data_IF_014931245524
#
_entry.id   IF_014931245524
#
_cell.length_a   1.000
_cell.length_b   1.000
_cell.length_c   1.000
_cell.angle_alpha   90.00
_cell.angle_beta   90.00
_cell.angle_gamma   90.00
#
_symmetry.space_group_name_H-M   'P 1'
#
loop_
_entity.id
_entity.type
_entity.pdbx_description
1 polymer ?
#
# COMPACT_ATOMS: atom_id res chain seq x y z
N UNK A 1 56.95 29.76 32.95
CA UNK A 1 56.13 29.59 33.99
C UNK A 1 55.02 30.06 33.72
N UNK A 2 54.24 30.76 33.00
CA UNK A 2 52.94 30.88 33.09
C UNK A 2 52.51 29.57 31.96
N UNK A 3 53.18 29.51 30.80
CA UNK A 3 52.29 28.42 30.16
C UNK A 3 52.27 26.65 30.41
N UNK A 4 52.58 26.81 31.45
CA UNK A 4 52.34 24.79 31.49
C UNK A 4 51.42 25.21 32.18
N UNK A 5 50.89 25.91 33.00
CA UNK A 5 49.09 25.84 33.60
C UNK A 5 47.94 25.71 32.44
N UNK A 6 47.69 25.98 30.92
CA UNK A 6 47.59 26.13 30.04
C UNK A 6 47.02 25.43 29.43
N UNK A 7 47.91 24.07 29.49
CA UNK A 7 48.17 22.75 29.06
C UNK A 7 47.77 21.80 29.78
N UNK A 8 47.21 22.30 31.18
CA UNK A 8 46.46 21.00 32.09
C UNK A 8 44.85 21.36 31.92
N UNK A 9 44.17 22.55 31.40
CA UNK A 9 42.79 22.69 31.69
C UNK A 9 42.26 22.09 30.33
N UNK A 10 42.78 22.08 28.90
CA UNK A 10 42.58 21.64 27.68
C UNK A 10 42.52 19.87 28.25
N UNK A 11 43.34 19.19 28.97
CA UNK A 11 42.45 17.78 29.48
C UNK A 11 41.54 17.31 29.95
N UNK A 12 40.44 18.27 30.27
CA UNK A 12 39.40 17.48 31.28
C UNK A 12 38.50 17.86 30.33
N UNK A 13 38.40 18.25 29.50
CA UNK A 13 37.21 18.53 28.51
C UNK A 13 36.70 17.62 28.10
N UNK A 14 37.62 16.40 27.49
CA UNK A 14 37.47 15.60 26.26
C UNK A 14 36.15 14.14 26.84
N UNK A 15 35.86 13.86 28.09
CA UNK A 15 34.79 13.17 28.08
C UNK A 15 33.52 12.97 28.72
N UNK A 16 32.93 13.69 28.10
CA UNK A 16 31.34 13.50 28.08
C UNK A 16 30.82 13.76 27.19
N UNK A 17 30.82 12.69 26.32
CA UNK A 17 30.02 12.27 24.98
C UNK A 17 29.86 10.89 24.29
N UNK A 18 29.67 10.21 25.40
CA UNK A 18 28.90 9.01 25.51
C UNK A 18 27.84 9.07 25.81
N UNK A 19 27.16 9.29 24.61
CA UNK A 19 25.73 9.68 24.29
C UNK A 19 25.12 8.48 24.83
N UNK A 20 24.01 8.24 25.52
CA UNK A 20 23.90 6.78 26.10
C UNK A 20 22.91 6.76 24.88
N UNK A 21 23.32 5.86 23.63
CA UNK A 21 22.63 4.89 22.99
C UNK A 21 21.58 4.56 23.55
N UNK A 22 20.56 4.62 24.39
CA UNK A 22 19.52 3.91 24.75
C UNK A 22 19.01 2.95 23.42
N UNK A 23 19.22 1.90 23.53
CA UNK A 23 18.44 0.67 22.31
C UNK A 23 17.05 0.23 22.30
N UNK A 24 16.22 1.66 23.24
CA UNK A 24 15.05 0.92 23.65
C UNK A 24 14.30 1.67 22.43
N UNK A 25 14.51 1.99 21.43
CA UNK A 25 13.64 2.67 20.79
C UNK A 25 12.81 1.99 19.93
N UNK A 26 13.59 0.42 19.14
CA UNK A 26 13.21 0.06 17.95
C UNK A 26 12.06 -0.49 18.18
N UNK A 27 12.26 -1.37 19.50
CA UNK A 27 11.07 -2.19 19.75
C UNK A 27 9.41 -2.11 19.49
N UNK A 28 9.55 -0.84 20.17
CA UNK A 28 7.90 -0.44 20.48
C UNK A 28 7.55 0.51 18.79
N UNK A 29 7.83 1.00 17.81
CA UNK A 29 7.67 1.30 16.60
C UNK A 29 7.14 -0.28 15.74
N UNK A 30 7.60 -1.08 15.87
CA UNK A 30 7.47 -2.43 14.74
C UNK A 30 5.76 -3.11 15.76
N UNK A 31 5.68 -2.97 16.93
CA UNK A 31 4.35 -3.28 17.39
C UNK A 31 3.43 -2.57 17.53
N UNK A 32 3.66 -1.38 16.75
CA UNK A 32 2.27 -0.68 16.33
C UNK A 32 2.05 -0.49 14.89
N UNK A 33 2.97 -1.20 14.15
CA UNK A 33 2.41 -2.10 12.90
C UNK A 33 1.57 -2.96 12.94
N UNK A 34 1.85 -4.02 13.81
CA UNK A 34 0.97 -5.22 13.79
C UNK A 34 0.04 -5.21 15.05
N UNK A 35 -0.49 -4.22 15.72
CA UNK A 35 -1.63 -3.94 16.71
C UNK A 35 -2.37 -2.91 16.50
N UNK A 36 -2.59 -2.54 15.22
CA UNK A 36 -3.45 -1.08 14.29
C UNK A 36 -4.69 -2.09 14.44
N UNK A 37 -5.32 -1.92 14.97
CA UNK A 37 -6.75 -2.40 14.95
C UNK A 37 -7.98 -1.97 14.02
N UNK A 38 -7.30 -0.50 12.95
CA UNK A 38 -8.05 0.44 12.00
C UNK A 38 -7.68 -0.13 10.85
N UNK A 39 -6.97 -1.54 10.58
CA UNK A 39 -7.14 -2.70 9.07
C UNK A 39 -8.49 -3.41 9.57
N UNK A 40 -9.37 -2.74 10.12
CA UNK A 40 -10.63 -3.73 9.49
C UNK A 40 -10.77 -4.45 8.42
N UNK A 41 -11.02 -5.28 8.52
CA UNK A 41 -11.62 -6.50 7.35
C UNK A 41 -12.53 -6.07 6.66
N UNK A 42 -13.39 -5.01 6.95
CA UNK A 42 -14.76 -4.00 6.29
C UNK A 42 -14.57 -3.09 4.75
N UNK A 43 -13.06 -2.86 4.70
CA UNK A 43 -12.49 -2.28 3.33
C UNK A 43 -11.95 -2.61 2.43
N UNK A 44 -11.73 -4.08 2.28
CA UNK A 44 -11.05 -4.85 1.05
C UNK A 44 -12.16 -4.75 0.43
N UNK A 45 -11.84 -3.80 -0.37
CA UNK A 45 -12.35 -4.44 -2.14
C UNK A 45 -12.40 -6.00 -2.89
N UNK A 46 -13.14 -6.42 -2.92
CA UNK A 46 -12.77 -8.28 -4.02
C UNK A 46 -13.29 -7.70 -4.88
N UNK A 47 -12.94 -8.46 -6.19
CA UNK A 47 -13.33 -8.61 -7.43
C UNK A 47 -13.81 -10.54 -7.64
N UNK A 48 -14.88 -10.29 -8.19
CA UNK A 48 -15.36 -11.58 -8.24
C UNK A 48 -16.45 -11.54 -9.52
N UNK A 49 -16.83 -13.00 -10.21
CA UNK A 49 -16.08 -14.11 -9.63
C UNK A 49 -14.60 -14.26 -10.24
N UNK A 50 -14.01 -15.16 -9.57
CA UNK A 50 -12.12 -15.05 -10.38
C UNK A 50 -12.14 -16.95 -10.01
N UNK A 51 -12.06 -17.45 -11.38
CA UNK A 51 -12.12 -16.98 -12.32
C UNK A 51 -13.43 -16.51 -13.24
N UNK A 52 -13.59 -15.82 -13.65
CA UNK A 52 -14.56 -14.59 -14.58
C UNK A 52 -15.29 -15.29 -15.85
N UNK A 53 -16.16 -15.12 -15.85
CA UNK A 53 -17.09 -15.59 -17.84
C UNK A 53 -17.14 -14.62 -18.58
N UNK A 54 -18.41 -14.07 -17.80
CA UNK A 54 -19.07 -12.83 -18.94
C UNK A 54 -18.62 -11.77 -18.01
N UNK A 55 -18.84 -11.23 -17.10
CA UNK A 55 -18.68 -10.04 -16.41
C UNK A 55 -17.92 -10.59 -14.98
N UNK A 56 -17.63 -9.45 -14.23
CA UNK A 56 -17.47 -9.10 -12.72
C UNK A 56 -17.74 -8.30 -12.44
N UNK A 57 -17.85 -8.43 -10.64
CA UNK A 57 -18.01 -7.39 -9.76
C UNK A 57 -17.27 -6.99 -8.83
N UNK A 58 -17.83 -5.87 -8.24
CA UNK A 58 -16.89 -5.61 -6.92
C UNK A 58 -17.49 -5.59 -5.48
N UNK A 59 -16.99 -5.92 -4.32
CA UNK A 59 -17.77 -6.00 -3.20
C UNK A 59 -17.31 -4.26 -2.84
N UNK A 60 -17.40 -3.80 -2.15
CA UNK A 60 -17.53 -2.62 -1.22
C UNK A 60 -17.20 -1.62 -2.46
N UNK A 61 -18.01 -1.10 -2.61
CA UNK A 61 -17.70 0.09 -3.44
C UNK A 61 -18.20 1.68 -3.52
N UNK A 62 -18.27 1.82 -2.14
CA UNK A 62 -18.68 3.14 -1.34
C UNK A 62 -17.52 4.52 -1.93
N UNK A 63 -16.34 3.91 -1.74
CA UNK A 63 -14.98 4.61 -2.30
C UNK A 63 -14.62 4.51 -4.08
N UNK A 64 -15.08 3.65 -4.81
CA UNK A 64 -14.50 3.79 -6.30
C UNK A 64 -15.16 4.26 -6.86
N UNK A 65 -14.24 4.79 -7.69
CA UNK A 65 -15.06 5.88 -8.80
C UNK A 65 -15.30 4.81 -10.45
N UNK A 66 -13.87 3.93 -10.27
CA UNK A 66 -13.38 3.37 -11.83
C UNK A 66 -12.77 1.76 -11.23
N UNK A 67 -12.88 0.93 -12.37
CA UNK A 67 -12.34 -0.28 -12.57
C UNK A 67 -11.92 -0.07 -14.36
N UNK A 68 -10.11 0.01 -14.11
CA UNK A 68 -9.44 -0.49 -15.04
C UNK A 68 -8.79 -2.08 -15.37
N UNK A 69 -9.22 -2.67 -16.57
CA UNK A 69 -8.40 -3.87 -17.13
C UNK A 69 -7.46 -3.89 -18.03
N UNK A 70 -6.07 -4.17 -17.54
CA UNK A 70 -5.01 -4.07 -17.85
C UNK A 70 -4.37 -5.95 -18.42
N UNK A 71 -3.59 -5.97 -19.34
CA UNK A 71 -3.26 -7.41 -19.93
C UNK A 71 -1.59 -7.35 -19.03
N UNK A 72 -1.11 -8.57 -18.96
CA UNK A 72 -0.05 -8.52 -17.93
C UNK A 72 1.37 -8.03 -18.62
N UNK A 73 1.28 -7.21 -19.81
CA UNK A 73 2.18 -6.54 -20.31
C UNK A 73 2.31 -5.16 -19.74
N UNK A 74 0.58 -4.73 -18.63
CA UNK A 74 0.74 -3.65 -18.37
C UNK A 74 -0.17 -2.52 -19.48
N UNK A 75 -0.91 -3.06 -20.41
CA UNK A 75 -2.05 -2.13 -21.46
C UNK A 75 -3.12 -2.27 -20.97
N UNK A 76 -3.58 -1.40 -20.85
CA UNK A 76 -5.35 -0.83 -20.56
C UNK A 76 -6.04 -1.57 -21.40
N UNK A 77 -7.16 -2.13 -21.36
CA UNK A 77 -7.87 -3.10 -21.72
C UNK A 77 -9.16 -2.47 -22.07
N UNK A 78 -9.69 -2.27 -20.84
CA UNK A 78 -11.00 -1.58 -20.46
C UNK A 78 -10.99 -0.75 -19.32
N UNK A 79 -11.91 0.03 -19.41
CA UNK A 79 -12.09 0.71 -17.74
C UNK A 79 -13.97 0.89 -17.86
N UNK A 80 -14.36 0.66 -16.55
CA UNK A 80 -15.32 0.84 -16.31
C UNK A 80 -15.85 2.24 -15.64
N UNK A 81 -16.82 2.71 -15.46
CA UNK A 81 -17.94 3.48 -14.33
C UNK A 81 -18.06 2.84 -13.58
N UNK A 82 -17.97 2.89 -11.93
CA UNK A 82 -18.69 1.93 -11.33
C UNK A 82 -19.62 2.66 -10.58
N UNK A 83 -20.92 1.97 -10.99
CA UNK A 83 -21.90 1.76 -10.35
C UNK A 83 -22.59 0.82 -8.93
N UNK A 84 -23.21 1.13 -8.15
CA UNK A 84 -23.52 0.14 -7.27
C UNK A 84 -24.93 -1.09 -7.85
N UNK A 85 -23.94 -1.91 -7.62
CA UNK A 85 -24.31 -3.12 -7.66
C UNK A 85 -24.19 -3.76 -9.40
N UNK A 86 -23.82 -2.89 -9.60
CA UNK A 86 -23.40 -2.78 -11.13
C UNK A 86 -22.58 -4.24 -11.57
N UNK A 87 -22.51 -4.87 -12.73
CA UNK A 87 -21.67 -5.66 -13.43
C UNK A 87 -20.92 -5.36 -14.34
N UNK A 88 -20.01 -5.70 -14.66
CA UNK A 88 -18.77 -4.95 -15.79
C UNK A 88 -18.38 -6.60 -16.85
N UNK A 89 -18.93 -6.19 -17.57
CA UNK A 89 -18.81 -6.88 -19.10
C UNK A 89 -17.14 -7.30 -19.13
N UNK A 90 -16.76 -8.77 -19.41
CA UNK A 90 -15.90 -8.67 -19.72
C UNK A 90 -15.92 -9.80 -20.82
N UNK A 91 -17.01 -10.28 -21.16
CA UNK A 91 -17.19 -11.12 -22.15
C UNK A 91 -16.00 -11.37 -23.57
N UNK A 92 -16.02 -10.22 -24.13
CA UNK A 92 -15.25 -10.53 -25.19
C UNK A 92 -13.62 -10.54 -24.81
N UNK A 93 -12.97 -10.13 -24.03
CA UNK A 93 -11.44 -10.81 -23.42
C UNK A 93 -11.24 -12.09 -23.60
N UNK A 94 -10.53 -12.19 -24.24
CA UNK A 94 -9.54 -13.46 -24.43
C UNK A 94 -9.26 -14.58 -23.24
N UNK A 95 -9.27 -15.29 -23.37
CA UNK A 95 -8.85 -16.57 -22.10
C UNK A 95 -7.54 -15.72 -21.74
N UNK A 96 -7.58 -15.97 -20.28
CA UNK A 96 -6.19 -15.65 -19.98
C UNK A 96 -5.92 -15.13 -18.75
N UNK A 97 -4.91 -14.21 -17.98
CA UNK A 97 -4.69 -13.50 -16.78
C UNK A 97 -4.74 -12.14 -17.26
N UNK A 98 -5.65 -11.15 -16.28
CA UNK A 98 -5.60 -9.80 -16.42
C UNK A 98 -5.42 -9.09 -14.87
N UNK A 99 -5.39 -8.16 -15.00
CA UNK A 99 -4.91 -7.36 -13.93
C UNK A 99 -6.10 -5.61 -13.49
N UNK A 100 -6.81 -5.98 -12.60
CA UNK A 100 -8.14 -5.65 -12.28
C UNK A 100 -7.74 -4.01 -11.33
N UNK A 101 -7.38 -3.17 -12.11
CA UNK A 101 -7.11 -1.56 -11.03
C UNK A 101 -8.36 -1.12 -10.46
N UNK A 102 -8.96 -0.67 -9.14
CA UNK A 102 -9.79 0.10 -8.84
C UNK A 102 -9.16 1.34 -8.16
N UNK A 103 -9.74 2.32 -8.98
CA UNK A 103 -9.38 3.62 -8.44
C UNK A 103 -10.75 4.16 -7.40
N UNK A 104 -10.29 5.39 -6.59
CA UNK A 104 -11.51 5.96 -5.78
C UNK A 104 -11.64 7.44 -6.98
N UNK A 105 -12.27 8.50 -6.33
CA UNK A 105 -13.18 9.55 -7.10
C UNK A 105 -11.82 10.49 -7.48
N UNK A 106 -10.72 10.67 -6.20
CA UNK A 106 -9.36 11.44 -6.59
C UNK A 106 -8.41 11.10 -8.13
N UNK A 107 -8.64 9.77 -8.38
CA UNK A 107 -8.07 8.99 -9.40
C UNK A 107 -6.90 8.46 -8.56
N UNK A 108 -6.54 8.22 -7.00
CA UNK A 108 -6.62 7.47 -6.88
C UNK A 108 -6.29 5.41 -6.41
N UNK A 109 -5.02 5.12 -6.83
CA UNK A 109 -5.05 3.47 -7.30
C UNK A 109 -5.86 2.50 -5.89
N UNK A 110 -6.78 1.73 -5.58
CA UNK A 110 -7.11 1.40 -3.93
C UNK A 110 -6.35 0.00 -4.06
N UNK A 111 -6.84 -0.32 -5.00
CA UNK A 111 -6.22 -2.13 -4.82
C UNK A 111 -5.60 -2.64 -6.42
N UNK A 112 -4.85 -3.32 -6.57
CA UNK A 112 -4.89 -3.93 -7.88
C UNK A 112 -4.58 -5.71 -7.52
N UNK A 113 -5.61 -6.21 -8.27
CA UNK A 113 -6.23 -7.77 -8.45
C UNK A 113 -5.60 -8.48 -9.35
N UNK A 114 -5.56 -9.89 -9.88
CA UNK A 114 -5.33 -10.26 -10.67
C UNK A 114 -6.28 -11.44 -11.40
N UNK A 115 -7.01 -11.21 -11.72
CA UNK A 115 -8.06 -12.10 -12.36
C UNK A 115 -7.89 -13.07 -13.51
N UNK A 116 -8.25 -14.20 -13.32
CA UNK A 116 -7.92 -15.18 -14.62
C UNK A 116 -9.73 -15.16 -15.17
N UNK A 117 -9.66 -15.00 -16.94
CA UNK A 117 -10.22 -15.10 -17.57
C UNK A 117 -10.56 -16.64 -18.65
N UNK A 118 -12.24 -17.15 -18.14
CA UNK A 118 -11.93 -18.52 -18.62
C UNK A 118 -12.77 -18.38 -20.07
#
# INVERSE_FOLDING_TARGET
>A
MKQTLLFLLISFFSLTAFGQFSPDGSDAEQSYFFNNPSEQPQDKITIFPNPATNYISISNEDHVSEISVFNLVGRKIKTFEVQEGARYDVSDLPQGMYLVQVMNHSKKVITTQRIRKR
#
